data_IF_981656677664
#
_entry.id   IF_981656677664
#
_cell.length_a   1.000
_cell.length_b   1.000
_cell.length_c   1.000
_cell.angle_alpha   90.00
_cell.angle_beta   90.00
_cell.angle_gamma   90.00
#
_symmetry.space_group_name_H-M   'P 1'
#
loop_
_entity.id
_entity.type
_entity.pdbx_description
1 polymer ?
#
# COMPACT_ATOMS: atom_id res chain seq x y z
N UNK A 1 -20.20 -4.23 4.40
CA UNK A 1 -18.90 -5.29 4.27
C UNK A 1 -17.78 -4.64 3.56
N UNK A 2 -16.95 -4.46 4.10
CA UNK A 2 -15.72 -3.76 4.01
C UNK A 2 -14.47 -5.07 3.37
N UNK A 3 -13.29 -3.83 2.86
CA UNK A 3 -11.70 -4.84 2.02
C UNK A 3 -12.00 -6.46 3.02
N UNK A 4 -11.94 -7.42 2.86
CA UNK A 4 -11.89 -8.65 3.72
C UNK A 4 -10.69 -9.12 3.31
N UNK A 5 -10.31 -9.97 1.87
CA UNK A 5 -8.80 -10.25 1.80
C UNK A 5 -8.37 -9.80 0.56
N UNK A 6 -6.67 -9.61 0.86
CA UNK A 6 -5.81 -8.90 -0.13
C UNK A 6 -4.98 -10.29 -0.59
N UNK A 7 -4.97 -9.88 -1.94
CA UNK A 7 -4.02 -10.79 -2.45
C UNK A 7 -2.96 -9.93 -3.77
N UNK A 8 -2.10 -10.08 -3.34
CA UNK A 8 -0.75 -9.59 -3.91
C UNK A 8 -0.48 -9.75 -5.54
N UNK A 9 -0.04 -9.10 -6.29
CA UNK A 9 0.33 -9.40 -7.81
C UNK A 9 1.73 -10.07 -8.07
N UNK A 10 2.17 -10.77 -8.62
CA UNK A 10 3.63 -11.29 -8.29
C UNK A 10 4.50 -10.30 -8.49
N UNK A 11 4.13 -9.65 -9.48
CA UNK A 11 5.26 -8.18 -9.88
C UNK A 11 5.15 -7.47 -8.08
N UNK A 12 4.20 -6.87 -7.47
CA UNK A 12 4.73 -6.63 -6.30
C UNK A 12 5.20 -7.73 -5.25
N UNK A 13 4.82 -8.93 -5.29
CA UNK A 13 5.34 -9.71 -4.36
C UNK A 13 7.05 -9.63 -4.83
N UNK A 14 7.64 -9.37 -5.95
CA UNK A 14 9.12 -9.48 -6.62
C UNK A 14 9.97 -7.80 -5.98
N UNK A 15 9.10 -7.14 -5.97
CA UNK A 15 9.19 -5.44 -5.37
C UNK A 15 9.37 -5.50 -4.13
N UNK A 16 8.36 -6.67 -3.23
CA UNK A 16 8.29 -6.52 -1.99
C UNK A 16 9.84 -7.52 -1.66
N UNK A 17 9.91 -8.00 -2.18
CA UNK A 17 11.46 -9.41 -1.69
C UNK A 17 12.62 -8.18 -2.05
N UNK A 18 12.56 -7.46 -2.72
CA UNK A 18 13.88 -6.67 -3.14
C UNK A 18 13.65 -5.50 -1.90
N UNK A 19 12.97 -5.59 -1.21
CA UNK A 19 12.52 -4.34 -0.27
C UNK A 19 12.58 -5.07 1.10
N UNK A 20 13.16 -5.96 1.45
CA UNK A 20 12.92 -7.20 2.49
C UNK A 20 13.98 -7.36 2.68
N UNK A 21 14.84 -7.60 1.64
CA UNK A 21 16.52 -7.78 1.53
C UNK A 21 17.30 -6.76 1.65
N UNK A 22 16.67 -5.51 1.15
CA UNK A 22 17.22 -3.51 2.06
C UNK A 22 17.01 -3.66 3.10
N UNK A 23 16.04 -3.72 3.77
CA UNK A 23 15.24 -2.89 4.85
C UNK A 23 15.21 -4.28 5.60
N UNK A 24 15.73 -5.29 6.09
CA UNK A 24 15.15 -6.38 7.08
C UNK A 24 13.98 -6.81 7.61
N UNK A 25 12.81 -6.30 6.80
CA UNK A 25 11.83 -6.10 7.54
C UNK A 25 11.35 -7.71 6.93
N UNK A 26 10.72 -8.67 8.21
CA UNK A 26 10.38 -9.56 7.31
C UNK A 26 9.18 -9.92 7.34
N UNK A 27 8.13 -9.11 7.19
CA UNK A 27 6.64 -9.23 7.21
C UNK A 27 6.14 -8.72 6.15
N UNK A 28 5.54 -9.08 5.07
CA UNK A 28 4.74 -8.48 4.09
C UNK A 28 3.57 -7.58 4.44
N UNK A 29 2.65 -7.72 5.61
CA UNK A 29 1.69 -6.81 6.02
C UNK A 29 2.59 -5.37 6.26
N UNK A 30 3.85 -5.48 6.77
CA UNK A 30 4.58 -4.13 7.34
C UNK A 30 4.89 -3.46 6.16
N UNK A 31 5.58 -3.88 5.24
CA UNK A 31 6.27 -3.12 3.89
C UNK A 31 4.82 -3.09 3.44
N UNK A 32 3.53 -4.10 3.06
CA UNK A 32 2.17 -3.19 2.50
C UNK A 32 1.62 -2.39 3.12
N UNK A 33 1.69 -1.83 4.63
CA UNK A 33 1.76 -0.42 5.09
C UNK A 33 2.31 0.82 4.74
N UNK A 34 3.74 0.07 4.89
CA UNK A 34 4.21 1.48 4.13
C UNK A 34 3.99 1.64 2.72
N UNK A 35 3.76 0.90 1.93
CA UNK A 35 3.52 1.29 0.55
C UNK A 35 2.19 1.69 0.39
N UNK A 36 1.30 1.24 1.12
CA UNK A 36 0.03 2.05 1.17
C UNK A 36 0.13 3.59 1.76
N UNK A 37 0.82 3.25 2.97
CA UNK A 37 1.02 4.88 2.86
C UNK A 37 1.69 6.11 2.22
N UNK A 38 2.62 5.47 1.77
CA UNK A 38 3.53 5.92 0.80
C UNK A 38 2.61 6.55 -0.09
N UNK A 39 2.12 5.67 -1.15
CA UNK A 39 0.52 6.08 -1.83
C UNK A 39 -0.35 6.88 -1.49
N UNK A 40 -0.55 7.30 -0.02
CA UNK A 40 -1.66 7.86 0.12
C UNK A 40 -1.35 9.40 0.14
N UNK A 41 0.22 9.80 0.65
CA UNK A 41 0.82 10.81 0.89
C UNK A 41 0.85 11.72 -1.07
N UNK A 42 0.94 11.12 -1.59
CA UNK A 42 1.16 11.53 -3.03
C UNK A 42 -0.38 12.16 -3.08
N UNK A 43 -0.34 13.48 -3.93
CA UNK A 43 -1.39 14.29 -4.04
C UNK A 43 -2.06 13.61 -5.35
N UNK A 44 -1.82 12.70 -6.28
CA UNK A 44 -2.15 12.23 -7.66
C UNK A 44 -3.35 10.90 -7.05
N UNK A 45 -4.22 11.22 -7.96
CA UNK A 45 -4.99 9.95 -7.85
C UNK A 45 -3.92 8.57 -8.77
N UNK A 46 -4.34 7.77 -7.89
CA UNK A 46 -3.12 6.37 -8.70
C UNK A 46 -4.01 5.91 -10.05
N UNK A 47 -3.21 5.68 -11.14
CA UNK A 47 -3.33 5.13 -12.67
C UNK A 47 -4.77 4.03 -12.43
N UNK A 48 -5.37 4.63 -13.23
CA UNK A 48 -6.05 3.39 -13.21
C UNK A 48 -6.02 2.05 -14.17
N UNK A 49 -5.05 1.01 -13.77
CA UNK A 49 -4.84 -0.07 -14.44
C UNK A 49 -5.34 -1.21 -13.41
N UNK A 50 -5.44 -2.17 -14.48
CA UNK A 50 -5.96 -3.70 -13.28
C UNK A 50 -4.74 -4.50 -12.93
N UNK A 51 -4.77 -4.61 -11.58
CA UNK A 51 -3.45 -5.59 -11.04
C UNK A 51 -4.23 -6.81 -10.65
N UNK A 52 -3.29 -7.62 -11.35
CA UNK A 52 -3.32 -9.14 -11.25
C UNK A 52 -3.28 -10.11 -9.83
N UNK A 53 -4.56 -11.20 -9.42
CA UNK A 53 -3.82 -11.38 -7.74
C UNK A 53 -3.68 -12.99 -8.37
N UNK A 54 -2.02 -13.13 -9.11
CA UNK A 54 -1.46 -14.09 -9.19
C UNK A 54 -0.35 -14.54 -8.50
N UNK A 55 -0.24 -14.03 -7.20
CA UNK A 55 0.66 -14.25 -6.63
C UNK A 55 -0.24 -14.96 -5.37
N UNK A 56 1.27 -15.59 -4.91
CA UNK A 56 0.25 -16.54 -3.76
C UNK A 56 0.80 -16.04 -2.18
N UNK A 57 1.15 -14.25 -2.31
CA UNK A 57 1.08 -13.82 -1.35
C UNK A 57 -0.49 -13.04 -0.80
N UNK A 58 -0.95 -13.72 0.11
CA UNK A 58 -2.88 -13.17 0.63
C UNK A 58 -2.32 -12.80 2.36
N UNK A 59 -3.37 -11.81 2.79
CA UNK A 59 -3.84 -11.67 3.95
C UNK A 59 -4.77 -11.10 4.05
N UNK A 60 -5.57 -11.30 5.55
CA UNK A 60 -7.16 -10.65 5.74
C UNK A 60 -6.41 -9.14 5.73
N UNK A 61 -7.75 -8.41 5.63
CA UNK A 61 -7.73 -7.08 6.38
C UNK A 61 -7.60 -7.24 7.35
N UNK A 62 -7.87 -8.01 8.47
CA UNK A 62 -7.29 -7.76 10.17
C UNK A 62 -5.77 -8.09 9.90
N UNK A 63 -5.18 -8.51 9.41
CA UNK A 63 -3.49 -9.01 9.81
C UNK A 63 -2.92 -8.26 8.48
N UNK A 64 -3.54 -7.35 7.58
CA UNK A 64 -3.01 -6.39 7.05
C UNK A 64 -3.01 -4.67 7.86
N UNK A 65 -3.50 -4.19 8.31
CA UNK A 65 -4.28 -3.35 9.15
C UNK A 65 -4.02 -3.63 10.49
N UNK A 66 -4.09 -5.07 11.43
CA UNK A 66 -3.89 -4.86 12.87
C UNK A 66 -4.79 -4.65 13.66
N UNK A 67 -4.26 -4.37 14.94
CA UNK A 67 -5.23 -3.17 15.52
C UNK A 67 -5.75 -2.17 15.11
N UNK A 68 -5.02 -1.26 14.03
CA UNK A 68 -5.48 -0.14 13.04
C UNK A 68 -6.70 -0.40 11.80
N UNK A 69 -6.45 -1.67 11.77
CA UNK A 69 -7.25 -2.06 10.56
C UNK A 69 -8.58 -0.85 10.13
N UNK A 70 -8.95 -0.52 11.05
CA UNK A 70 -10.42 0.47 11.35
C UNK A 70 -9.46 1.88 10.72
N UNK A 71 -8.80 2.31 10.95
CA UNK A 71 -8.19 3.58 11.20
C UNK A 71 -7.46 3.60 9.26
N UNK A 72 -7.11 2.26 9.12
CA UNK A 72 -6.36 2.38 7.35
C UNK A 72 -7.69 2.38 6.78
N UNK A 73 -8.67 1.75 6.84
CA UNK A 73 -10.17 2.05 6.43
C UNK A 73 -10.89 3.18 5.62
N UNK A 74 -10.51 3.97 6.96
CA UNK A 74 -10.79 5.32 7.21
C UNK A 74 -10.44 6.19 6.25
N UNK A 75 -9.25 6.03 6.53
CA UNK A 75 -8.29 6.84 5.73
C UNK A 75 -8.43 7.02 4.30
N UNK A 76 -8.67 5.03 3.98
CA UNK A 76 -8.95 5.28 2.69
C UNK A 76 -9.95 5.85 1.98
N UNK A 77 -11.34 5.70 3.01
CA UNK A 77 -12.71 6.31 2.61
C UNK A 77 -12.36 7.47 2.27
N UNK A 78 -11.77 8.43 3.05
CA UNK A 78 -11.38 9.77 3.49
C UNK A 78 -10.72 10.11 1.84
N UNK A 79 -9.74 9.20 1.25
CA UNK A 79 -8.88 9.06 0.48
C UNK A 79 -9.91 9.15 -0.62
N UNK A 80 -11.17 8.32 -1.23
CA UNK A 80 -12.19 8.03 -2.22
C UNK A 80 -12.70 9.25 -2.11
N UNK A 81 -13.16 9.70 -1.11
CA UNK A 81 -14.32 11.11 -0.75
C UNK A 81 -13.07 12.39 -1.47
N UNK A 82 -12.46 12.67 -1.36
CA UNK A 82 -11.14 13.74 -1.85
C UNK A 82 -11.21 13.52 -3.38
N UNK A 83 -10.88 12.47 -3.82
CA UNK A 83 -10.99 12.36 -5.15
C UNK A 83 -12.40 12.18 -6.15
N UNK A 84 -13.45 12.22 -5.43
CA UNK A 84 -14.74 12.04 -6.02
C UNK A 84 -15.04 10.77 -6.52
N UNK A 85 -14.49 9.61 -5.76
CA UNK A 85 -14.61 8.30 -6.26
C UNK A 85 -15.68 7.47 -4.84
N UNK A 86 -16.27 6.92 -5.15
CA UNK A 86 -17.51 6.42 -4.16
C UNK A 86 -16.64 5.62 -3.21
N UNK A 87 -17.22 5.07 -2.43
CA UNK A 87 -16.83 4.42 -0.80
C UNK A 87 -17.64 3.12 -0.72
N UNK A 88 -18.43 2.56 -1.89
CA UNK A 88 -18.80 1.29 -1.80
C UNK A 88 -17.84 0.36 -1.50
N UNK A 89 -18.25 -1.16 -1.18
CA UNK A 89 -17.31 -1.88 -0.77
C UNK A 89 -16.07 -2.38 -2.13
N UNK A 90 -16.32 -2.57 -3.39
CA UNK A 90 -16.01 -2.82 -4.64
C UNK A 90 -14.82 -1.39 -4.86
N UNK A 91 -15.32 -0.29 -4.91
CA UNK A 91 -14.53 0.99 -4.86
C UNK A 91 -13.33 0.99 -4.13
N UNK A 92 -13.86 0.57 -2.54
CA UNK A 92 -12.68 0.49 -1.70
C UNK A 92 -11.52 -0.37 -2.04
N UNK A 93 -12.17 -1.54 -2.05
CA UNK A 93 -11.30 -2.78 -2.25
C UNK A 93 -10.26 -2.44 -3.78
N UNK A 94 -11.14 -2.12 -4.96
CA UNK A 94 -10.15 -1.75 -5.75
C UNK A 94 -9.33 -0.40 -5.35
N UNK A 95 -9.82 0.79 -5.02
CA UNK A 95 -8.51 1.80 -4.78
C UNK A 95 -7.80 1.39 -3.93
N UNK A 96 -8.30 0.18 -2.92
CA UNK A 96 -6.83 0.43 -2.02
C UNK A 96 -6.02 -0.57 -2.79
N UNK A 97 -6.37 -2.05 -3.97
CA UNK A 97 -5.42 -2.28 -4.34
C UNK A 97 -4.61 -1.29 -5.05
N UNK A 98 -5.14 -0.15 -6.25
CA UNK A 98 -4.65 1.02 -6.77
C UNK A 98 -3.20 1.35 -5.87
N UNK A 99 -3.79 1.91 -4.79
CA UNK A 99 -2.71 2.60 -3.89
C UNK A 99 -1.72 1.62 -3.04
N UNK A 100 -2.17 0.44 -2.51
CA UNK A 100 -0.96 -0.39 -2.02
C UNK A 100 0.35 -0.62 -3.57
N UNK A 101 -0.29 -1.00 -5.12
CA UNK A 101 0.91 -1.09 -5.82
C UNK A 101 1.77 -0.17 -5.84
N UNK A 102 1.04 1.14 -6.15
CA UNK A 102 1.71 2.38 -6.47
C UNK A 102 2.49 2.62 -5.82
N UNK A 103 2.75 2.68 -4.14
CA UNK A 103 3.68 2.70 -3.27
C UNK A 103 4.37 1.76 -2.98
N UNK A 104 4.13 0.34 -3.39
CA UNK A 104 5.35 -0.48 -3.28
C UNK A 104 6.09 -0.08 -4.93
N UNK A 105 5.32 0.12 -5.96
CA UNK A 105 6.02 0.40 -6.56
C UNK A 105 7.41 2.04 -6.39
N UNK A 106 6.87 2.26 -5.36
CA UNK A 106 7.59 3.82 -5.48
C UNK A 106 8.40 3.37 -4.59
N UNK A 107 8.18 2.60 -3.17
CA UNK A 107 9.57 2.16 -2.23
C UNK A 107 10.78 1.63 -3.35
N UNK A 108 10.00 0.30 -4.24
CA UNK A 108 10.71 -0.66 -4.43
C UNK A 108 12.09 0.34 -5.57
N UNK A 109 11.34 0.97 -6.18
CA UNK A 109 12.08 1.88 -7.06
C UNK A 109 12.98 2.94 -6.95
N UNK A 110 13.12 3.48 -4.96
CA UNK A 110 13.30 4.24 -4.54
C UNK A 110 15.39 3.53 -4.19
N UNK A 111 16.41 4.15 -4.93
CA UNK A 111 17.88 3.63 -4.31
C UNK A 111 18.13 3.93 -3.23
N UNK A 112 17.38 4.83 -2.62
CA UNK A 112 18.45 5.59 -1.40
C UNK A 112 17.66 4.71 -0.06
N UNK A 113 16.43 4.03 -0.23
CA UNK A 113 16.12 2.78 0.62
C UNK A 113 17.20 1.54 1.01
N UNK A 114 18.21 1.81 1.72
CA UNK A 114 18.81 0.98 1.72
C UNK A 114 19.19 -0.09 3.15
N UNK A 115 18.17 0.53 4.19
CA UNK A 115 17.77 0.06 5.45
C UNK A 115 16.86 0.30 5.42
N UNK A 116 16.41 0.12 6.80
CA UNK A 116 14.83 0.49 7.64
C UNK A 116 15.22 2.05 8.01
N UNK A 117 16.14 2.25 8.32
CA UNK A 117 16.49 3.72 9.08
C UNK A 117 16.13 4.53 7.74
N UNK A 118 16.07 4.31 6.68
CA UNK A 118 16.42 5.36 5.59
C UNK A 118 14.77 5.37 4.88
N UNK A 119 13.84 4.16 5.39
CA UNK A 119 12.37 4.06 5.38
C UNK A 119 12.01 4.77 6.27
N UNK A 120 12.32 5.22 7.83
CA UNK A 120 11.60 5.84 8.43
C UNK A 120 12.08 7.22 8.45
N UNK A 121 13.29 7.73 7.48
CA UNK A 121 13.92 8.68 7.37
C UNK A 121 13.02 9.34 5.80
N UNK A 122 11.96 8.40 5.35
CA UNK A 122 11.55 8.56 3.91
C UNK A 122 11.01 10.91 4.09
N UNK A 123 10.96 11.56 3.18
CA UNK A 123 10.80 13.04 3.65
C UNK A 123 9.43 12.64 3.81
N UNK A 124 8.66 12.94 4.53
CA UNK A 124 7.11 13.32 4.59
C UNK A 124 7.16 14.97 3.77
N UNK A 125 7.31 14.67 2.73
CA UNK A 125 7.32 16.24 1.86
C UNK A 125 6.30 16.98 2.38
N UNK A 126 6.64 17.90 3.07
CA UNK A 126 5.97 18.98 3.63
C UNK A 126 5.08 20.17 2.41
N UNK A 127 4.31 19.78 1.72
CA UNK A 127 4.20 19.95 0.47
C UNK A 127 2.89 20.93 1.24
N UNK A 128 3.51 22.45 1.45
CA UNK A 128 3.56 23.77 1.98
C UNK A 128 2.39 24.10 0.11
#
# INVERSE_FOLDING_TARGET
MSIEHIRLSQTAKDQLIKLKRRTGIKHWNVLCRWGFCVSLAEKSIPPDVPIPGDSNVEMSWKVFGGPNHELYLAILKERCNQDGIDTNPEALARQFRLHLHRGIGYLSSNSDIKSISDLVALPMEDHR
#
